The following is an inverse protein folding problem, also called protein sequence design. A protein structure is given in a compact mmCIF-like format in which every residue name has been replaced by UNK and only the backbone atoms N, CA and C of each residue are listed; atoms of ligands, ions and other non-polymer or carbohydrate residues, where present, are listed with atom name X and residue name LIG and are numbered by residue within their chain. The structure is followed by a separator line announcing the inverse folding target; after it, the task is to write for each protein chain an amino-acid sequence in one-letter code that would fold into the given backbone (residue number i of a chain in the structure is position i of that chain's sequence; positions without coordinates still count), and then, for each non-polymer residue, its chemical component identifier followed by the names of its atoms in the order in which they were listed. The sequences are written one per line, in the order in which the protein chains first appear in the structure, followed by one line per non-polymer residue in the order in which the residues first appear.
data_IF_038554943281
#
_entry.id   IF_038554943281
#
_cell.length_a   1.000
_cell.length_b   1.000
_cell.length_c   1.000
_cell.angle_alpha   90.00
_cell.angle_beta   90.00
_cell.angle_gamma   90.00
#
_symmetry.space_group_name_H-M   'P 1'
#
loop_
_entity.id
_entity.type
_entity.pdbx_description
1 polymer ?
#
# COMPACT_ATOMS: atom_id res chain seq x y z
N UNK A 1 -29.26 4.39 -46.06
CA UNK A 1 -28.32 3.18 -45.13
C UNK A 1 -28.92 4.12 -43.80
N UNK A 2 -29.79 2.68 -43.32
CA UNK A 2 -30.15 3.26 -41.97
C UNK A 2 -29.45 2.43 -41.12
N UNK A 3 -28.93 2.72 -39.93
CA UNK A 3 -28.37 2.03 -38.85
C UNK A 3 -29.66 1.43 -37.79
N UNK A 4 -29.24 0.11 -36.98
CA UNK A 4 -29.92 -0.21 -36.48
C UNK A 4 -30.42 0.25 -34.56
N UNK A 5 -31.23 0.11 -34.20
CA UNK A 5 -31.86 1.27 -32.88
C UNK A 5 -31.86 -0.35 -31.95
N UNK A 6 -30.53 -0.89 -31.13
CA UNK A 6 -30.70 -1.85 -30.03
C UNK A 6 -31.82 -1.43 -29.57
N UNK A 7 -33.15 -2.06 -28.92
CA UNK A 7 -34.04 -2.01 -27.96
C UNK A 7 -33.54 -2.92 -26.54
N UNK A 8 -33.01 -1.89 -25.18
CA UNK A 8 -33.04 -3.05 -24.24
C UNK A 8 -34.20 -3.06 -23.72
N UNK A 9 -34.97 -4.42 -23.54
CA UNK A 9 -36.14 -5.01 -23.30
C UNK A 9 -36.18 -4.99 -21.56
N UNK A 10 -36.95 -4.34 -20.61
CA UNK A 10 -37.30 -4.34 -19.45
C UNK A 10 -37.82 -5.42 -19.01
N UNK A 11 -37.17 -6.31 -18.03
CA UNK A 11 -37.69 -7.10 -17.47
C UNK A 11 -38.23 -7.02 -15.65
N UNK A 12 -39.62 -6.58 -15.70
CA UNK A 12 -39.76 -6.30 -14.31
C UNK A 12 -40.14 -7.65 -13.95
N UNK A 13 -39.03 -7.92 -12.61
CA UNK A 13 -39.68 -9.05 -11.60
C UNK A 13 -40.16 -8.09 -9.94
N UNK A 14 -41.62 -8.42 -9.75
CA UNK A 14 -42.06 -8.13 -8.52
C UNK A 14 -41.18 -9.37 -7.12
N UNK A 15 -40.51 -8.77 -6.39
CA UNK A 15 -40.27 -9.33 -4.98
C UNK A 15 -40.74 -8.09 -4.04
N UNK A 16 -41.84 -8.93 -3.57
CA UNK A 16 -42.74 -8.42 -2.29
C UNK A 16 -41.42 -9.16 -0.93
N UNK A 17 -41.27 -8.09 -0.17
CA UNK A 17 -40.61 -8.41 1.29
C UNK A 17 -41.24 -7.74 2.01
N UNK A 18 -42.12 -8.47 3.16
CA UNK A 18 -43.05 -8.37 4.30
C UNK A 18 -41.61 -7.83 5.28
N UNK A 19 -42.06 -7.15 6.25
CA UNK A 19 -40.91 -6.03 7.15
C UNK A 19 -41.29 -7.15 8.72
N UNK A 20 -40.12 -7.72 8.88
CA UNK A 20 -40.16 -7.99 10.31
C UNK A 20 -39.39 -7.30 11.54
N UNK A 21 -39.73 -6.83 12.19
CA UNK A 21 -39.16 -5.95 13.53
C UNK A 21 -37.97 -6.27 13.46
N UNK A 22 -37.13 -5.21 13.95
CA UNK A 22 -35.79 -5.14 15.25
C UNK A 22 -36.38 -4.55 15.92
N UNK A 23 -36.32 -5.55 17.21
CA UNK A 23 -36.55 -4.65 18.56
C UNK A 23 -34.67 -4.79 19.02
N UNK A 24 -34.56 -3.66 19.90
CA UNK A 24 -33.48 -3.39 21.00
C UNK A 24 -31.84 -4.14 21.06
N UNK A 25 -31.18 -3.37 21.38
CA UNK A 25 -30.11 -2.80 22.07
C UNK A 25 -29.42 -2.00 21.71
N UNK A 26 -29.43 -0.96 23.12
CA UNK A 26 -28.42 -0.75 23.98
C UNK A 26 -27.32 0.32 23.78
N UNK A 27 -27.73 1.81 24.22
CA UNK A 27 -26.83 2.68 24.82
C UNK A 27 -25.47 2.09 25.13
N UNK A 28 -24.22 2.79 24.99
CA UNK A 28 -23.33 3.45 25.51
C UNK A 28 -22.85 4.77 24.55
N UNK A 29 -22.88 5.69 25.85
CA UNK A 29 -22.62 7.31 25.65
C UNK A 29 -21.28 7.63 25.83
N UNK A 30 -20.34 8.62 25.46
CA UNK A 30 -19.55 9.25 25.87
C UNK A 30 -18.71 9.15 27.35
N UNK A 31 -17.59 8.79 26.50
CA UNK A 31 -16.86 10.35 27.24
C UNK A 31 -14.99 10.39 26.42
N UNK A 32 -15.06 12.16 26.27
CA UNK A 32 -13.65 12.49 25.88
C UNK A 32 -13.77 13.90 25.33
N UNK A 33 -14.22 14.80 26.17
CA UNK A 33 -13.57 16.74 26.06
C UNK A 33 -13.27 16.70 26.93
N UNK A 34 -11.90 17.92 26.57
CA UNK A 34 -11.55 18.82 27.47
C UNK A 34 -9.62 18.59 28.03
N UNK A 35 -8.61 19.31 27.47
CA UNK A 35 -8.50 20.34 27.85
C UNK A 35 -7.60 20.90 26.48
N UNK A 36 -7.71 22.32 26.86
CA UNK A 36 -6.98 23.08 26.06
C UNK A 36 -6.02 24.01 26.60
N UNK A 37 -5.14 24.62 25.75
CA UNK A 37 -4.33 25.91 25.98
C UNK A 37 -3.36 25.87 27.30
N UNK A 38 -2.09 25.86 27.26
CA UNK A 38 -0.65 26.91 28.08
C UNK A 38 0.79 27.57 26.68
N UNK A 39 0.21 28.50 26.62
CA UNK A 39 0.69 30.04 26.02
C UNK A 39 2.42 29.58 25.98
N UNK A 40 3.24 30.06 24.72
CA UNK A 40 4.76 29.99 24.34
C UNK A 40 5.60 31.26 25.15
N UNK A 41 6.76 30.60 25.81
CA UNK A 41 8.13 31.81 25.80
C UNK A 41 8.71 31.60 25.08
N UNK A 42 9.09 33.02 24.45
CA UNK A 42 10.58 33.32 23.87
C UNK A 42 11.64 33.47 24.71
N UNK A 43 12.69 32.77 24.12
CA UNK A 43 13.68 33.45 24.25
C UNK A 43 15.03 33.73 23.36
N UNK A 44 15.26 34.99 22.96
CA UNK A 44 16.22 35.69 22.15
C UNK A 44 17.39 35.01 22.83
N UNK A 45 18.68 34.88 21.08
CA UNK A 45 19.88 35.34 21.08
C UNK A 45 20.48 34.23 20.36
N UNK A 46 21.81 34.61 19.60
CA UNK A 46 22.62 35.74 19.26
C UNK A 46 23.22 35.40 18.20
N UNK A 47 23.76 36.38 17.60
CA UNK A 47 24.47 35.43 16.33
C UNK A 47 26.61 35.80 16.87
N UNK A 48 27.17 34.70 16.62
CA UNK A 48 28.39 34.79 16.04
C UNK A 48 28.98 33.98 15.24
N UNK A 49 29.01 34.87 14.31
CA UNK A 49 30.06 35.25 13.32
C UNK A 49 31.41 34.83 13.06
N UNK A 50 32.44 33.75 13.07
CA UNK A 50 33.63 33.97 12.61
C UNK A 50 34.62 33.02 11.36
N UNK A 51 35.72 33.45 10.58
CA UNK A 51 35.51 33.00 9.45
C UNK A 51 36.85 32.07 8.96
N UNK A 52 36.41 32.04 7.72
CA UNK A 52 37.17 31.46 6.53
C UNK A 52 38.46 31.41 6.94
N UNK A 53 39.24 30.42 6.95
CA UNK A 53 41.20 30.08 6.99
C UNK A 53 41.42 29.15 5.33
N UNK A 54 41.83 29.65 4.77
CA UNK A 54 42.51 29.39 3.67
C UNK A 54 43.74 28.69 4.03
N UNK A 55 44.01 27.36 3.79
CA UNK A 55 45.25 26.90 3.69
C UNK A 55 45.69 26.32 2.60
N UNK A 56 46.54 27.00 1.35
CA UNK A 56 47.10 26.64 0.51
C UNK A 56 48.51 25.82 0.76
N UNK A 57 48.53 24.73 0.23
CA UNK A 57 49.87 24.40 0.12
C UNK A 57 49.97 22.38 -0.64
N UNK A 58 50.65 22.25 -1.29
CA UNK A 58 50.74 21.88 -2.65
C UNK A 58 50.64 20.73 -3.34
N UNK A 59 50.57 20.75 -4.65
CA UNK A 59 50.58 19.57 -5.20
C UNK A 59 52.17 18.52 -5.42
N UNK A 60 52.11 17.61 -5.35
CA UNK A 60 53.12 16.65 -5.66
C UNK A 60 52.46 15.21 -6.23
N UNK A 61 52.79 14.91 -7.07
CA UNK A 61 53.87 13.44 -7.75
C UNK A 61 53.02 12.34 -7.90
N UNK A 62 52.74 11.62 -9.05
CA UNK A 62 52.42 10.35 -9.30
C UNK A 62 53.00 9.20 -8.57
N UNK A 63 52.49 8.30 -8.45
CA UNK A 63 53.07 6.86 -8.23
C UNK A 63 51.87 6.14 -8.77
N UNK A 64 52.53 5.19 -9.69
CA UNK A 64 51.58 4.09 -10.54
C UNK A 64 51.78 2.94 -9.11
N UNK A 65 50.95 2.30 -9.35
CA UNK A 65 51.08 1.26 -9.01
C UNK A 65 49.21 0.32 -8.71
N UNK A 66 49.85 -0.81 -9.94
CA UNK A 66 47.94 -1.58 -10.03
C UNK A 66 48.90 -3.18 -10.37
N UNK A 67 48.85 -3.93 -10.13
CA UNK A 67 47.14 -4.66 -9.45
C UNK A 67 47.36 -5.47 -7.79
N UNK A 68 46.92 -4.93 -6.99
CA UNK A 68 46.37 -6.18 -6.41
C UNK A 68 45.44 -7.47 -6.14
N UNK A 69 45.65 -8.84 -6.23
CA UNK A 69 45.10 -9.79 -6.63
C UNK A 69 44.14 -10.24 -5.60
N UNK A 70 42.87 -9.26 -5.72
CA UNK A 70 41.49 -9.27 -4.47
C UNK A 70 41.05 -10.85 -4.46
N UNK A 71 41.08 -11.35 -3.44
CA UNK A 71 40.86 -12.65 -3.07
C UNK A 71 39.00 -12.57 -3.02
N UNK A 72 38.58 -13.63 -3.66
CA UNK A 72 36.92 -13.54 -4.01
C UNK A 72 36.33 -14.17 -2.84
N UNK A 73 36.49 -14.27 -1.67
CA UNK A 73 36.56 -14.66 -0.33
C UNK A 73 35.80 -14.03 0.86
N UNK A 74 36.01 -12.69 0.62
CA UNK A 74 35.36 -11.22 1.38
C UNK A 74 34.01 -11.06 0.92
N UNK A 75 33.67 -11.32 0.00
CA UNK A 75 32.40 -10.54 -0.30
C UNK A 75 31.03 -10.95 -0.02
N UNK A 76 31.58 -12.10 0.51
CA UNK A 76 30.25 -12.90 1.54
C UNK A 76 29.85 -12.99 2.45
N UNK A 77 30.75 -12.59 3.40
CA UNK A 77 30.82 -12.26 4.98
C UNK A 77 30.38 -10.86 5.34
N UNK A 78 30.73 -9.89 3.97
CA UNK A 78 30.02 -8.65 4.76
C UNK A 78 28.79 -8.85 4.80
N UNK A 79 27.56 -9.19 3.65
CA UNK A 79 26.82 -10.06 3.38
C UNK A 79 25.84 -10.23 4.37
N UNK A 80 26.47 -10.94 5.43
CA UNK A 80 25.97 -11.78 6.51
C UNK A 80 26.12 -10.81 8.21
N UNK A 81 26.80 -9.98 8.02
CA UNK A 81 26.81 -8.97 8.92
C UNK A 81 25.70 -8.26 9.29
N UNK A 82 24.88 -7.67 8.23
CA UNK A 82 23.86 -6.85 8.19
C UNK A 82 22.54 -7.61 7.96
N UNK A 83 22.63 -9.05 8.17
CA UNK A 83 21.09 -9.81 7.77
C UNK A 83 20.86 -9.61 9.60
N UNK A 84 21.65 -9.69 10.77
CA UNK A 84 21.45 -9.81 12.34
C UNK A 84 20.86 -8.70 12.73
N UNK A 85 20.78 -7.59 12.01
CA UNK A 85 19.70 -6.35 12.64
C UNK A 85 18.73 -6.07 11.79
N UNK A 86 18.14 -7.17 11.02
CA UNK A 86 16.90 -7.10 10.22
C UNK A 86 15.97 -7.23 10.73
N UNK A 87 15.59 -8.14 12.02
CA UNK A 87 14.94 -8.81 12.84
C UNK A 87 14.23 -7.24 13.69
N UNK A 88 15.24 -6.19 13.75
CA UNK A 88 14.94 -5.24 14.54
C UNK A 88 13.74 -4.13 13.94
N UNK A 89 13.03 -3.26 14.77
CA UNK A 89 12.32 -2.43 13.88
C UNK A 89 12.29 -1.81 13.20
N UNK A 90 12.46 -1.85 11.68
CA UNK A 90 12.62 -1.43 10.32
C UNK A 90 11.42 -0.38 9.25
N UNK A 91 11.76 0.43 8.62
CA UNK A 91 10.70 0.59 7.49
C UNK A 91 11.34 0.69 6.33
N UNK A 92 11.20 -0.26 5.19
CA UNK A 92 11.67 -1.00 4.23
C UNK A 92 10.88 0.23 3.30
N UNK A 93 10.79 1.12 2.39
CA UNK A 93 10.60 2.11 1.59
C UNK A 93 10.99 1.85 -0.27
N UNK A 94 10.40 1.57 -0.84
CA UNK A 94 10.98 1.09 -2.43
C UNK A 94 10.23 2.14 -3.43
N UNK A 95 10.99 2.82 -4.07
CA UNK A 95 10.67 3.88 -5.73
C UNK A 95 10.58 2.68 -6.60
N UNK A 96 9.85 3.13 -7.35
CA UNK A 96 9.51 2.59 -8.57
C UNK A 96 8.61 3.26 -9.54
N UNK A 97 8.40 2.45 -10.90
CA UNK A 97 7.15 2.71 -11.84
C UNK A 97 7.06 1.55 -12.01
N UNK A 98 5.21 2.48 -12.33
CA UNK A 98 3.94 1.21 -12.78
C UNK A 98 4.05 0.38 -13.23
N UNK A 99 4.56 0.44 -14.62
CA UNK A 99 5.31 -0.69 -15.48
C UNK A 99 6.82 -1.24 -15.41
N UNK A 100 7.48 -0.89 -14.66
CA UNK A 100 8.41 -1.85 -14.02
C UNK A 100 7.74 -3.21 -12.92
N UNK A 101 6.75 -2.73 -12.46
CA UNK A 101 6.10 -3.79 -11.68
C UNK A 101 5.94 -5.39 -11.96
N UNK A 102 6.33 -6.47 -11.71
CA UNK A 102 6.43 -7.96 -12.36
C UNK A 102 4.56 -7.80 -12.38
N UNK A 103 4.03 -9.36 -13.37
CA UNK A 103 2.97 -9.13 -13.75
C UNK A 103 2.43 -8.32 -14.69
N UNK A 104 1.44 -9.14 -15.31
CA UNK A 104 0.68 -8.62 -16.68
C UNK A 104 -0.08 -7.34 -16.32
N UNK A 105 -0.36 -6.32 -17.37
CA UNK A 105 -1.14 -5.39 -16.77
C UNK A 105 -3.13 -5.86 -16.98
N UNK A 106 -3.05 -7.01 -17.96
CA UNK A 106 -4.73 -7.83 -17.41
C UNK A 106 -4.31 -8.22 -15.82
N UNK A 107 -3.53 -8.57 -15.40
CA UNK A 107 -3.99 -9.03 -14.19
C UNK A 107 -4.66 -7.61 -13.16
N UNK A 108 -5.00 -8.49 -12.09
CA UNK A 108 -5.98 -7.48 -10.69
C UNK A 108 -4.45 -6.90 -10.60
N UNK A 109 -5.28 -5.67 -9.72
CA UNK A 109 -4.47 -4.94 -9.05
C UNK A 109 -3.67 -5.67 -7.93
N UNK A 110 -4.23 -6.78 -7.15
CA UNK A 110 -3.24 -7.39 -6.24
C UNK A 110 -2.33 -8.13 -6.12
N UNK A 111 -2.57 -8.92 -8.03
CA UNK A 111 -1.39 -9.40 -8.32
C UNK A 111 -0.24 -8.96 -8.19
N UNK A 112 0.00 -8.12 -9.33
CA UNK A 112 1.07 -6.74 -9.24
C UNK A 112 1.85 -6.24 -7.46
N UNK A 113 0.71 -6.07 -6.97
CA UNK A 113 0.75 -5.18 -5.91
C UNK A 113 1.61 -6.75 -4.42
N UNK A 114 0.97 -7.39 -4.49
CA UNK A 114 1.51 -9.29 -4.05
C UNK A 114 3.45 -9.43 -4.34
N UNK A 115 2.91 -9.50 -5.65
CA UNK A 115 4.08 -9.78 -5.96
C UNK A 115 5.61 -8.61 -5.40
N UNK A 116 4.90 -7.60 -6.26
CA UNK A 116 6.05 -6.58 -5.68
C UNK A 116 6.50 -6.59 -3.78
N UNK A 117 5.07 -6.59 -2.78
CA UNK A 117 5.63 -6.80 -1.53
C UNK A 117 6.52 -8.18 -1.41
N UNK A 118 5.99 -9.25 -2.08
CA UNK A 118 6.58 -10.17 -1.64
C UNK A 118 8.26 -10.26 -1.96
N UNK A 119 8.71 -9.37 -3.22
CA UNK A 119 9.94 -9.23 -3.69
C UNK A 119 10.83 -8.43 -2.81
N UNK A 120 10.07 -7.40 -1.98
CA UNK A 120 11.15 -6.87 -1.05
C UNK A 120 11.21 -7.23 -0.26
N UNK A 121 10.26 -8.40 0.50
CA UNK A 121 10.65 -9.49 1.30
C UNK A 121 11.91 -10.42 1.33
N UNK A 122 11.45 -10.81 -0.43
CA UNK A 122 12.78 -11.68 -0.22
C UNK A 122 14.03 -11.26 -0.50
N UNK A 123 14.00 -9.87 -1.05
CA UNK A 123 15.45 -9.36 -0.87
C UNK A 123 15.86 -8.85 0.22
N UNK A 124 14.90 -8.16 1.63
CA UNK A 124 15.38 -7.63 2.30
C UNK A 124 15.59 -8.61 3.67
N UNK A 125 14.85 -9.49 3.74
CA UNK A 125 14.87 -10.59 4.86
C UNK A 125 14.77 -11.97 4.09
N UNK A 126 14.99 -12.35 2.80
CA UNK A 126 15.03 -13.84 2.33
C UNK A 126 13.71 -14.61 2.47
N UNK A 127 13.17 -13.90 2.87
CA UNK A 127 11.57 -15.10 2.76
C UNK A 127 10.44 -14.22 2.19
N UNK A 128 9.30 -15.25 2.14
CA UNK A 128 8.35 -14.92 1.41
C UNK A 128 7.60 -13.38 2.26
N UNK A 129 7.00 -12.77 1.75
CA UNK A 129 5.58 -11.64 2.78
C UNK A 129 5.21 -12.01 3.86
N UNK A 130 4.58 -11.70 4.52
CA UNK A 130 3.87 -12.53 5.86
C UNK A 130 3.39 -11.18 6.56
N UNK A 131 2.09 -10.88 5.93
CA UNK A 131 1.36 -10.33 6.60
C UNK A 131 0.84 -10.05 7.98
N UNK A 132 1.11 -11.19 8.60
CA UNK A 132 1.08 -11.12 10.10
C UNK A 132 2.55 -10.97 11.26
N UNK A 133 3.40 -10.10 10.45
CA UNK A 133 4.63 -9.63 10.64
C UNK A 133 4.76 -8.25 9.98
N UNK A 134 4.12 -8.20 8.80
CA UNK A 134 4.44 -6.95 8.15
C UNK A 134 3.09 -5.95 8.34
N UNK A 135 3.44 -4.75 8.58
CA UNK A 135 2.25 -4.06 7.83
C UNK A 135 2.41 -3.35 6.28
N UNK A 136 1.47 -3.39 5.51
CA UNK A 136 2.49 -2.59 4.06
C UNK A 136 1.48 -1.36 3.81
N UNK A 137 2.18 -0.57 2.66
CA UNK A 137 1.25 0.50 2.48
C UNK A 137 1.99 1.10 0.81
N UNK A 138 0.66 1.68 0.17
CA UNK A 138 1.86 1.88 -0.89
C UNK A 138 1.01 3.49 -1.49
N UNK A 139 1.68 4.10 -2.30
CA UNK A 139 1.43 5.20 -2.60
C UNK A 139 1.61 5.22 -4.85
N UNK A 140 0.36 5.92 -5.50
CA UNK A 140 0.37 6.06 -7.07
C UNK A 140 1.02 5.01 -7.61
N UNK A 141 0.30 3.90 -7.15
CA UNK A 141 0.09 2.52 -7.80
C UNK A 141 -1.07 2.38 -8.42
N UNK A 142 -0.82 3.41 -9.83
CA UNK A 142 -1.52 3.13 -10.96
C UNK A 142 -1.28 2.59 -12.36
N UNK A 143 -1.70 1.13 -11.73
CA UNK A 143 -0.92 0.15 -12.80
C UNK A 143 -1.27 0.15 -13.95
N UNK A 144 -1.89 0.91 -14.54
CA UNK A 144 -3.04 0.96 -15.64
C UNK A 144 -2.38 2.27 -16.52
N UNK A 145 -1.22 2.83 -16.07
CA UNK A 145 -0.85 3.89 -16.63
C UNK A 145 0.82 3.40 -16.78
N UNK A 146 1.65 3.75 -17.18
CA UNK A 146 3.31 3.51 -17.93
C UNK A 146 3.67 4.41 -16.98
N UNK A 147 4.92 4.31 -16.84
CA UNK A 147 6.08 5.61 -16.27
C UNK A 147 5.42 6.03 -14.88
N UNK A 148 4.74 6.04 -14.54
CA UNK A 148 4.05 6.69 -13.14
C UNK A 148 4.69 6.29 -11.80
N UNK A 149 5.86 7.38 -11.11
CA UNK A 149 6.30 6.73 -10.41
C UNK A 149 5.56 6.40 -8.89
N UNK A 150 5.46 5.18 -8.49
CA UNK A 150 4.80 4.42 -7.19
C UNK A 150 5.97 4.26 -6.36
N UNK A 151 4.92 3.91 -5.20
CA UNK A 151 6.27 3.49 -3.52
C UNK A 151 5.38 2.72 -2.89
N UNK A 152 6.16 1.92 -2.26
CA UNK A 152 5.59 0.89 -1.45
C UNK A 152 6.35 0.67 -0.15
N UNK A 153 5.80 0.51 0.92
CA UNK A 153 6.13 0.73 2.71
C UNK A 153 6.06 -0.36 3.17
N UNK A 154 7.05 -1.04 3.50
CA UNK A 154 6.91 -2.28 4.49
C UNK A 154 7.40 -2.02 5.45
N UNK A 155 6.32 -2.02 6.74
CA UNK A 155 7.02 -1.70 8.30
C UNK A 155 7.02 -3.28 8.92
N UNK A 156 8.07 -3.03 9.44
CA UNK A 156 8.55 -4.50 10.16
C UNK A 156 9.04 -4.11 11.51
N UNK A 157 7.61 -4.84 12.69
CA UNK A 157 8.28 -4.38 13.52
C UNK A 157 8.90 -5.12 14.70
N UNK A 158 9.65 -5.99 14.04
CA UNK A 158 10.50 -6.85 14.70
C UNK A 158 9.98 -8.35 16.05
N UNK A 159 10.47 -8.46 17.17
CA UNK A 159 10.15 -9.20 18.08
C UNK A 159 9.20 -8.05 19.50
N UNK A 160 9.99 -6.66 19.66
CA UNK A 160 9.78 -6.15 20.23
C UNK A 160 8.08 -6.06 20.78
N UNK A 161 7.90 -5.84 21.65
CA UNK A 161 6.08 -5.53 21.77
C UNK A 161 5.94 -3.83 21.63
N UNK A 162 7.47 -3.39 21.99
CA UNK A 162 7.30 -1.70 22.21
C UNK A 162 8.28 -1.28 20.96
N UNK A 163 8.01 -0.97 19.56
CA UNK A 163 8.98 -0.43 19.05
C UNK A 163 9.54 0.79 18.81
N UNK A 164 10.36 1.21 18.61
CA UNK A 164 10.70 2.72 18.76
C UNK A 164 9.35 3.86 17.65
N UNK A 165 9.02 4.86 18.32
CA UNK A 165 8.29 5.78 16.77
C UNK A 165 8.53 6.24 15.65
N UNK A 166 10.39 6.01 16.07
CA UNK A 166 10.59 6.33 14.67
C UNK A 166 11.48 5.21 14.32
N UNK A 167 12.21 4.50 13.87
CA UNK A 167 12.82 3.42 12.85
C UNK A 167 13.46 3.57 11.83
N UNK A 168 14.31 3.39 11.88
CA UNK A 168 15.34 3.26 10.82
C UNK A 168 14.29 3.31 9.45
N UNK A 169 14.43 4.15 8.40
CA UNK A 169 13.81 4.19 7.05
C UNK A 169 14.94 3.83 6.26
N UNK A 170 15.28 2.20 5.59
CA UNK A 170 15.87 1.63 4.67
C UNK A 170 14.90 2.07 2.79
N UNK A 171 15.73 2.72 2.20
CA UNK A 171 15.32 2.90 0.91
C UNK A 171 16.07 2.95 -0.24
N UNK A 172 15.01 1.71 -1.49
CA UNK A 172 15.47 0.87 -2.11
C UNK A 172 14.95 2.02 -3.34
N UNK A 173 15.47 1.70 -5.02
CA UNK A 173 14.77 1.23 -5.87
C UNK A 173 14.36 0.51 -7.08
N UNK A 174 13.30 -0.18 -7.39
CA UNK A 174 13.12 -1.30 -8.05
C UNK A 174 13.66 -0.88 -9.51
N UNK A 175 14.11 -1.40 -10.08
CA UNK A 175 14.57 -0.93 -11.54
C UNK A 175 14.03 -1.71 -12.16
N UNK A 176 13.04 -2.69 -12.51
CA UNK A 176 12.26 -4.03 -13.31
C UNK A 176 12.81 -5.04 -12.78
N UNK A 177 13.89 -5.11 -12.93
CA UNK A 177 14.54 -6.60 -12.60
C UNK A 177 15.45 -7.04 -10.91
N UNK A 178 15.78 -5.64 -10.57
CA UNK A 178 16.67 -5.75 -9.44
C UNK A 178 16.65 -4.18 -8.41
N UNK A 179 16.68 -4.37 -7.33
CA UNK A 179 16.83 -3.47 -6.60
C UNK A 179 17.90 -3.18 -6.43
N UNK A 180 18.34 -1.77 -5.89
CA UNK A 180 19.46 -0.85 -6.31
C UNK A 180 20.00 -1.01 -5.04
N UNK A 181 21.15 -0.67 -5.12
CA UNK A 181 21.89 -0.51 -3.53
C UNK A 181 21.09 0.76 -2.65
N UNK A 182 21.47 0.63 -1.26
CA UNK A 182 20.53 1.47 -0.78
C UNK A 182 20.93 2.84 -0.77
N UNK A 183 19.99 3.76 -0.95
CA UNK A 183 19.50 5.07 -1.50
C UNK A 183 20.03 5.82 0.10
N UNK A 184 21.22 6.34 -0.08
CA UNK A 184 21.44 7.60 1.13
C UNK A 184 20.87 8.63 0.89
N UNK A 185 20.90 9.58 0.13
CA UNK A 185 19.85 10.41 -0.36
C UNK A 185 19.01 10.88 0.50
N UNK A 186 18.82 12.12 1.21
CA UNK A 186 17.65 12.50 1.87
C UNK A 186 16.15 11.98 0.98
N UNK A 187 15.50 11.75 1.83
CA UNK A 187 13.86 11.43 1.21
C UNK A 187 13.55 12.59 1.14
N UNK A 188 12.55 12.70 -0.28
CA UNK A 188 11.98 13.67 -0.50
C UNK A 188 11.05 14.36 0.02
N UNK A 189 10.45 15.70 0.21
CA UNK A 189 9.88 16.09 1.17
C UNK A 189 8.52 15.53 1.05
N UNK A 190 8.11 15.84 -0.16
CA UNK A 190 6.63 14.96 -0.70
C UNK A 190 6.51 13.63 0.43
N UNK A 191 7.74 12.87 0.00
CA UNK A 191 7.24 11.28 0.86
C UNK A 191 7.32 11.31 2.32
N UNK A 192 8.37 12.37 2.67
CA UNK A 192 8.27 12.22 4.35
C UNK A 192 6.97 12.81 4.79
N UNK A 193 6.45 13.72 4.33
CA UNK A 193 5.25 14.43 4.67
C UNK A 193 3.92 13.19 4.79
N UNK A 194 3.80 12.56 3.60
CA UNK A 194 3.28 11.31 3.28
C UNK A 194 3.63 10.25 4.76
N UNK A 195 5.06 9.70 5.16
CA UNK A 195 4.88 8.83 6.19
C UNK A 195 5.02 9.11 7.53
N UNK A 196 4.75 10.71 7.78
CA UNK A 196 4.50 11.09 8.69
C UNK A 196 2.78 11.01 9.23
N UNK A 197 2.19 10.53 8.04
CA UNK A 197 0.66 10.46 8.07
C UNK A 197 0.84 9.11 8.15
N UNK A 198 1.47 8.15 8.02
CA UNK A 198 1.61 6.65 8.19
C UNK A 198 2.31 6.72 9.66
N UNK A 199 2.44 6.64 10.71
CA UNK A 199 3.02 6.82 11.77
C UNK A 199 3.53 5.23 11.93
N UNK A 200 4.59 4.75 12.50
CA UNK A 200 5.13 3.21 12.90
C UNK A 200 4.51 2.73 13.92
N UNK A 201 3.11 1.73 13.81
CA UNK A 201 2.49 1.70 14.95
C UNK A 201 2.22 0.34 14.86
N UNK A 202 2.63 -0.33 16.02
CA UNK A 202 2.27 -2.26 16.14
C UNK A 202 0.51 -2.38 15.95
N UNK A 203 0.31 -2.82 14.60
CA UNK A 203 -1.04 -2.91 14.59
C UNK A 203 -1.10 -4.66 15.36
N UNK A 204 -2.07 -4.25 16.08
CA UNK A 204 -2.16 -5.61 17.13
C UNK A 204 -2.82 -6.48 16.30
N UNK A 205 -2.08 -8.02 16.49
CA UNK A 205 -2.95 -9.03 15.56
C UNK A 205 -3.80 -9.30 16.03
N UNK A 206 -4.66 -9.21 17.00
CA UNK A 206 -6.47 -9.61 16.84
C UNK A 206 -7.24 -8.35 15.85
N UNK A 207 -6.32 -7.05 15.81
CA UNK A 207 -7.16 -6.26 14.69
C UNK A 207 -7.34 -6.52 13.37
N UNK A 208 -5.82 -6.92 13.05
CA UNK A 208 -5.72 -7.74 11.71
C UNK A 208 -6.75 -8.55 11.34
N UNK A 209 -6.54 -9.93 11.98
CA UNK A 209 -7.79 -10.91 12.12
C UNK A 209 -8.97 -10.57 12.58
N UNK A 210 -9.19 -9.59 13.53
CA UNK A 210 -10.97 -9.53 14.04
C UNK A 210 -11.06 -8.32 12.78
N UNK A 211 -11.11 -8.14 11.72
CA UNK A 211 -11.60 -7.45 10.42
C UNK A 211 -12.55 -8.71 9.76
N UNK A 212 -13.57 -9.17 10.63
CA UNK A 212 -15.07 -9.05 10.52
C UNK A 212 -15.17 -7.66 10.03
N UNK A 213 -15.31 -7.38 8.52
CA UNK A 213 -15.55 -5.93 8.59
C UNK A 213 -17.31 -5.69 8.78
N UNK A 214 -16.93 -4.63 10.12
CA UNK A 214 -18.15 -3.66 10.07
C UNK A 214 -18.60 -2.87 9.09
N UNK A 215 -19.71 -3.16 8.64
CA UNK A 215 -19.37 -2.81 7.30
C UNK A 215 -19.64 -1.07 7.70
N UNK A 216 -18.43 -0.07 7.32
CA UNK A 216 -18.46 1.20 7.51
C UNK A 216 -19.80 1.61 7.05
N UNK A 217 -20.55 2.40 8.33
CA UNK A 217 -21.57 3.28 7.87
C UNK A 217 -21.51 3.74 6.66
N UNK A 218 -22.53 3.68 5.47
CA UNK A 218 -22.90 4.98 4.75
C UNK A 218 -22.01 6.28 4.70
N UNK A 219 -21.55 6.21 3.48
CA UNK A 219 -20.66 7.92 3.73
C UNK A 219 -21.81 8.73 3.46
N UNK A 220 -22.39 10.01 4.42
CA UNK A 220 -23.14 10.54 4.60
C UNK A 220 -22.27 11.99 3.79
N UNK A 221 -22.57 12.49 2.34
CA UNK A 221 -22.46 13.35 1.68
C UNK A 221 -22.77 14.61 2.26
N UNK A 222 -22.13 15.72 2.04
CA UNK A 222 -22.78 17.14 2.38
C UNK A 222 -23.87 17.71 1.47
N UNK A 223 -23.61 17.35 0.00
CA UNK A 223 -23.72 17.76 -0.91
C UNK A 223 -24.44 16.71 -2.02
N UNK A 224 -24.75 16.91 -3.35
CA UNK A 224 -24.74 15.96 -4.56
C UNK A 224 -23.47 16.24 -5.11
N UNK A 225 -22.81 17.80 -5.38
CA UNK A 225 -21.76 17.88 -5.68
C UNK A 225 -20.52 17.18 -4.95
N UNK A 226 -20.64 17.13 -4.06
CA UNK A 226 -19.59 16.40 -2.96
C UNK A 226 -19.55 14.87 -3.01
N UNK A 227 -20.49 14.28 -3.45
CA UNK A 227 -20.71 12.73 -3.90
C UNK A 227 -20.40 12.78 -5.18
N UNK A 228 -20.69 13.52 -6.06
CA UNK A 228 -20.15 13.20 -7.54
C UNK A 228 -18.41 13.39 -7.64
N UNK A 229 -17.99 14.11 -6.74
CA UNK A 229 -16.83 14.82 -7.02
C UNK A 229 -16.00 13.63 -6.07
N UNK A 230 -16.61 13.10 -4.98
CA UNK A 230 -16.03 11.94 -4.55
C UNK A 230 -16.08 10.34 -5.25
N UNK A 231 -17.38 10.04 -5.72
CA UNK A 231 -17.45 9.17 -6.64
C UNK A 231 -16.39 8.74 -7.78
N UNK A 232 -16.48 10.15 -8.82
CA UNK A 232 -15.69 10.67 -9.58
C UNK A 232 -14.11 10.53 -9.75
N UNK A 233 -13.68 10.38 -8.06
CA UNK A 233 -12.67 10.63 -7.54
C UNK A 233 -12.05 8.62 -7.52
N UNK A 234 -13.01 7.97 -6.71
CA UNK A 234 -12.98 6.60 -6.76
C UNK A 234 -12.99 5.99 -7.73
N UNK A 235 -13.60 6.27 -8.79
CA UNK A 235 -14.23 5.22 -10.10
C UNK A 235 -12.26 5.36 -10.69
N UNK A 236 -12.28 6.80 -11.25
CA UNK A 236 -10.99 6.98 -11.61
C UNK A 236 -9.39 6.14 -10.82
N UNK A 237 -10.19 6.49 -9.54
CA UNK A 237 -8.51 5.71 -8.66
C UNK A 237 -8.83 4.11 -8.83
N UNK A 238 -9.60 3.63 -9.20
CA UNK A 238 -9.98 1.66 -9.42
C UNK A 238 -9.71 1.35 -10.60
N UNK A 239 -10.09 2.36 -12.06
CA UNK A 239 -10.20 1.93 -13.17
C UNK A 239 -8.08 2.17 -12.93
N UNK A 240 -7.30 3.24 -12.58
CA UNK A 240 -5.95 3.46 -12.94
C UNK A 240 -5.16 2.11 -11.93
N UNK A 241 -5.71 2.02 -10.72
CA UNK A 241 -5.37 1.02 -9.79
C UNK A 241 -5.34 -0.42 -10.87
N UNK A 242 -6.71 -0.64 -11.43
CA UNK A 242 -6.82 -2.11 -12.42
C UNK A 242 -7.94 -2.77 -10.68
N UNK A 243 -8.55 -2.01 -9.71
CA UNK A 243 -8.94 -3.09 -8.76
C UNK A 243 -10.20 -3.21 -9.43
N UNK A 244 -10.94 -4.29 -8.62
CA UNK A 244 -12.08 -4.41 -9.29
C UNK A 244 -13.25 -3.57 -9.04
N UNK A 245 -14.10 -3.39 -10.05
CA UNK A 245 -15.25 -1.97 -9.63
C UNK A 245 -16.52 -2.35 -8.57
N UNK A 246 -16.96 -1.55 -7.87
CA UNK A 246 -18.06 -2.29 -6.44
C UNK A 246 -19.16 -2.00 -7.61
N UNK A 247 -20.64 -2.37 -6.97
CA UNK A 247 -21.67 -2.40 -7.24
C UNK A 247 -22.24 -0.95 -7.17
N UNK A 248 -21.53 -0.02 -6.32
CA UNK A 248 -21.94 1.73 -5.89
C UNK A 248 -21.31 2.48 -7.05
N UNK A 249 -19.99 1.51 -7.48
CA UNK A 249 -19.36 2.50 -8.78
C UNK A 249 -20.01 1.98 -9.75
N UNK A 250 -20.54 1.18 -9.94
CA UNK A 250 -21.29 0.59 -11.11
C UNK A 250 -22.76 1.31 -11.16
N UNK A 251 -23.72 1.49 -10.35
CA UNK A 251 -24.79 2.28 -10.27
C UNK A 251 -23.93 3.56 -10.57
N UNK A 252 -22.94 4.39 -9.53
CA UNK A 252 -22.62 5.47 -10.36
C UNK A 252 -22.77 5.74 -11.58
N UNK A 253 -21.96 5.02 -12.11
CA UNK A 253 -21.77 5.04 -13.47
C UNK A 253 -23.17 5.44 -14.73
N UNK A 254 -24.31 4.46 -14.06
CA UNK A 254 -25.25 4.21 -14.64
C UNK A 254 -26.08 5.72 -14.33
N UNK A 255 -26.19 6.00 -13.08
CA UNK A 255 -27.07 7.01 -12.61
C UNK A 255 -26.53 8.85 -13.12
N UNK A 256 -25.08 9.08 -13.53
CA UNK A 256 -24.56 9.87 -13.90
C UNK A 256 -23.71 9.71 -14.37
N UNK A 257 -24.09 9.76 -15.93
CA UNK A 257 -23.54 9.61 -17.34
C UNK A 257 -22.58 10.46 -17.35
N UNK A 258 -23.27 11.96 -17.40
CA UNK A 258 -21.99 12.99 -17.19
C UNK A 258 -20.74 12.74 -16.79
N UNK A 259 -20.16 12.67 -15.20
CA UNK A 259 -19.82 11.93 -14.76
C UNK A 259 -19.17 11.40 -15.32
N UNK A 260 -19.67 9.92 -15.56
CA UNK A 260 -18.98 8.88 -16.01
C UNK A 260 -17.77 9.18 -17.23
N UNK A 261 -18.46 10.03 -18.22
CA UNK A 261 -17.54 10.84 -19.53
C UNK A 261 -16.86 11.26 -18.99
N UNK A 262 -16.73 12.23 -18.00
CA UNK A 262 -15.49 13.02 -17.14
C UNK A 262 -14.53 12.19 -17.14
N UNK A 263 -14.73 10.87 -16.60
CA UNK A 263 -13.51 10.31 -16.07
C UNK A 263 -13.35 9.12 -17.25
N UNK A 264 -14.02 8.47 -18.46
CA UNK A 264 -13.59 8.36 -19.51
C UNK A 264 -12.63 9.02 -20.19
N UNK A 265 -12.67 10.34 -20.01
CA UNK A 265 -11.96 11.17 -20.74
C UNK A 265 -10.74 11.38 -20.16
N UNK A 266 -10.20 10.48 -19.26
CA UNK A 266 -9.41 10.86 -18.13
C UNK A 266 -8.27 9.61 -17.72
N UNK A 267 -8.87 8.51 -18.37
CA UNK A 267 -8.49 6.81 -18.05
C UNK A 267 -7.89 6.34 -19.30
N UNK A 268 -7.18 5.68 -19.48
CA UNK A 268 -6.48 4.86 -20.59
C UNK A 268 -7.95 4.36 -21.40
N UNK A 269 -7.99 4.05 -22.17
CA UNK A 269 -8.80 3.30 -23.30
C UNK A 269 -9.45 2.21 -22.42
N UNK A 270 -8.03 1.81 -22.17
CA UNK A 270 -8.05 -0.07 -21.91
C UNK A 270 -8.78 0.01 -20.66
N UNK A 271 -8.38 0.64 -19.77
CA UNK A 271 -8.97 0.70 -18.19
C UNK A 271 -10.23 0.91 -18.46
N UNK A 272 -10.89 2.05 -18.96
CA UNK A 272 -12.80 1.90 -19.04
C UNK A 272 -13.19 0.77 -20.12
N UNK A 273 -12.53 -0.07 -21.34
CA UNK A 273 -12.70 -1.21 -21.89
C UNK A 273 -13.46 -2.16 -20.91
N UNK A 274 -12.85 -2.13 -19.34
CA UNK A 274 -13.18 -3.43 -18.48
C UNK A 274 -14.37 -3.02 -17.89
N UNK A 275 -15.04 -1.75 -18.19
CA UNK A 275 -16.26 -1.30 -17.58
C UNK A 275 -17.42 -1.74 -18.46
N UNK A 276 -16.93 -2.36 -19.56
CA UNK A 276 -18.03 -2.32 -20.50
C UNK A 276 -17.92 -3.90 -20.92
N UNK A 277 -17.07 -4.82 -20.55
CA UNK A 277 -17.21 -6.47 -20.43
C UNK A 277 -17.81 -7.01 -19.05
N UNK A 278 -18.85 -7.46 -19.02
CA UNK A 278 -19.41 -8.14 -18.11
C UNK A 278 -18.50 -8.84 -17.62
N UNK A 279 -17.62 -9.87 -18.01
CA UNK A 279 -17.11 -10.77 -17.89
C UNK A 279 -16.04 -10.40 -16.70
N UNK A 280 -15.34 -9.23 -16.58
CA UNK A 280 -14.57 -8.34 -15.77
C UNK A 280 -14.96 -8.44 -14.20
N UNK A 281 -15.99 -8.58 -14.23
CA UNK A 281 -17.12 -7.75 -12.88
C UNK A 281 -17.38 -8.90 -11.45
N UNK A 282 -17.06 -10.24 -12.17
CA UNK A 282 -17.48 -11.27 -10.73
C UNK A 282 -15.82 -10.53 -9.75
N UNK A 283 -16.79 -10.26 -9.00
CA UNK A 283 -16.03 -10.06 -7.42
C UNK A 283 -16.48 -11.76 -6.88
N UNK A 284 -15.46 -12.48 -6.52
CA UNK A 284 -16.13 -13.80 -5.80
C UNK A 284 -16.53 -13.49 -4.41
N UNK A 285 -17.94 -13.04 -4.54
CA UNK A 285 -18.32 -13.55 -3.31
C UNK A 285 -18.62 -14.85 -3.24
N UNK A 286 -17.93 -15.31 -2.95
CA UNK A 286 -17.84 -16.97 -2.90
C UNK A 286 -18.02 -16.58 -1.00
N UNK A 287 -18.99 -17.54 -0.56
CA UNK A 287 -19.14 -17.84 0.98
C UNK A 287 -17.86 -18.11 1.26
N UNK A 288 -17.05 -17.11 2.51
CA UNK A 288 -15.76 -18.20 3.09
C UNK A 288 -16.49 -19.00 3.85
N UNK A 289 -17.12 -20.53 3.12
CA UNK A 289 -17.29 -21.96 3.85
C UNK A 289 -15.99 -21.46 4.62
N UNK A 290 -15.92 -22.31 5.84
CA UNK A 290 -15.13 -21.90 7.17
C UNK A 290 -14.15 -22.84 6.98
N UNK A 291 -13.32 -22.56 6.87
CA UNK A 291 -12.24 -23.33 7.19
C UNK A 291 -12.33 -24.29 7.99
N UNK A 292 -13.03 -25.01 8.33
CA UNK A 292 -13.09 -26.09 8.94
C UNK A 292 -11.29 -26.79 8.90
N UNK A 293 -10.70 -26.42 9.80
CA UNK A 293 -9.22 -27.28 10.31
C UNK A 293 -9.74 -28.58 10.68
N UNK A 294 -10.04 -29.82 9.92
CA UNK A 294 -9.83 -31.00 10.49
C UNK A 294 -8.39 -30.91 11.06
N UNK A 295 -8.14 -31.19 11.80
CA UNK A 295 -6.88 -31.16 12.87
C UNK A 295 -6.54 -32.71 12.63
N UNK A 296 -5.76 -33.35 11.54
CA UNK A 296 -5.10 -34.63 11.82
C UNK A 296 -4.15 -35.02 12.93
N UNK A 297 -4.88 -34.71 13.76
CA UNK A 297 -4.17 -35.94 14.96
C UNK A 297 -3.19 -37.00 14.68
N UNK A 298 -1.99 -36.74 14.17
CA UNK A 298 -1.14 -37.53 14.10
C UNK A 298 -0.11 -37.50 15.45
N UNK A 299 -0.49 -37.87 16.45
CA UNK A 299 0.25 -38.54 17.82
C UNK A 299 0.84 -40.17 17.58
N UNK A 300 1.51 -40.09 17.34
CA UNK A 300 2.55 -41.62 17.41
C UNK A 300 2.59 -42.57 18.60
N UNK A 301 2.13 -43.84 18.24
CA UNK A 301 2.36 -44.96 18.95
C UNK A 301 3.35 -44.90 19.62
N UNK A 302 3.55 -44.58 20.87
CA UNK A 302 4.68 -45.23 21.32
C UNK A 302 4.95 -47.13 21.83
N UNK A 303 5.66 -47.47 20.99
CA UNK A 303 6.36 -48.77 21.43
C UNK A 303 6.35 -48.63 23.00
N UNK A 304 5.56 -50.01 23.64
CA UNK A 304 6.31 -50.59 24.86
C UNK A 304 7.43 -51.67 23.85
N UNK A 305 8.66 -51.31 24.74
CA UNK A 305 9.93 -52.38 24.94
C UNK A 305 10.71 -51.90 26.13
#
# INVERSE_FOLDING_TARGET
MTAPLLRFGRLQSHFQFEPTCIQLYGNCRNQYTQRIAGKPSAVSSSIQAEPARYSNHPVDTHSMDIPNLVDPTSTEAAATANTSNLDSPVRILVQTQTHLIPGDKSTKFGERYDAMVNLICQHVWQRGYDKFRERDWNRDCHFAVDNVECWFLIDHHGPDPTPPSDPPVIWYRWTGTEFSTVIRDPLPSRVRRELRRYPFERVAHHILTQVHHKPKPPRVYQSRAEEIRVKRSMLRSTLLSGSGLTEELLQFVQDCPEAAEWVKARVPPESWARLEDPSEFVLPLEPREGNTWTGSSDLAERSET
#
